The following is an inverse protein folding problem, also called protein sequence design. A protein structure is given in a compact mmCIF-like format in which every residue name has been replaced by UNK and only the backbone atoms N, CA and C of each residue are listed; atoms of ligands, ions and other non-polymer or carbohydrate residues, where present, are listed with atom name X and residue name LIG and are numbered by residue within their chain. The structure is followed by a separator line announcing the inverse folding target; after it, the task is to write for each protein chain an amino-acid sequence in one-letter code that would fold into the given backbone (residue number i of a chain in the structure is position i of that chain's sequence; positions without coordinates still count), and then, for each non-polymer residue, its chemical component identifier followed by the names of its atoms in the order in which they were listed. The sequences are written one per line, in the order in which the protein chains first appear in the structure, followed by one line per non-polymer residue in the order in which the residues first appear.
data_IF_401645541930
#
_entry.id   IF_401645541930
#
_cell.length_a   1.000
_cell.length_b   1.000
_cell.length_c   1.000
_cell.angle_alpha   90.00
_cell.angle_beta   90.00
_cell.angle_gamma   90.00
#
_symmetry.space_group_name_H-M   'P 1'
#
loop_
_entity.id
_entity.type
_entity.pdbx_description
1 polymer ?
#
# COMPACT_ATOMS: atom_id res chain seq x y z
N UNK A 1 -42.46 -26.56 -21.70
CA UNK A 1 -41.99 -27.65 -20.51
C UNK A 1 -40.57 -27.74 -20.76
N UNK A 2 -39.76 -27.09 -19.31
CA UNK A 2 -38.52 -27.56 -19.14
C UNK A 2 -38.86 -28.59 -18.41
N UNK A 3 -37.74 -29.55 -17.66
CA UNK A 3 -36.60 -28.90 -17.01
C UNK A 3 -35.25 -29.41 -17.38
N UNK A 4 -33.98 -29.28 -17.50
CA UNK A 4 -32.87 -28.35 -16.38
C UNK A 4 -31.65 -29.96 -15.94
N UNK A 5 -30.62 -29.15 -15.96
CA UNK A 5 -29.14 -29.58 -15.24
C UNK A 5 -28.60 -30.57 -15.65
N UNK A 6 -27.09 -30.92 -16.11
CA UNK A 6 -26.27 -30.23 -14.94
C UNK A 6 -24.75 -30.38 -16.12
N UNK A 7 -24.31 -28.97 -15.94
CA UNK A 7 -22.80 -29.14 -16.46
C UNK A 7 -21.54 -29.32 -15.17
N UNK A 8 -20.71 -29.97 -15.02
CA UNK A 8 -19.99 -29.87 -13.83
C UNK A 8 -18.54 -30.00 -14.65
N UNK A 9 -17.87 -28.67 -14.94
CA UNK A 9 -16.05 -28.07 -14.46
C UNK A 9 -15.35 -29.56 -14.31
N UNK A 10 -14.43 -29.93 -14.94
CA UNK A 10 -12.79 -30.06 -14.54
C UNK A 10 -11.81 -29.49 -15.84
N UNK A 11 -11.53 -28.60 -15.84
CA UNK A 11 -10.17 -28.19 -16.34
C UNK A 11 -9.30 -26.81 -15.32
N UNK A 12 -8.66 -27.93 -14.41
CA UNK A 12 -7.52 -27.39 -13.83
C UNK A 12 -6.08 -27.89 -14.33
N UNK A 13 -5.43 -27.26 -14.33
CA UNK A 13 -3.64 -27.60 -13.78
C UNK A 13 -3.03 -28.83 -14.99
N UNK A 14 -2.66 -28.32 -16.13
CA UNK A 14 -1.18 -29.27 -16.41
C UNK A 14 -0.63 -27.92 -17.75
N UNK A 15 0.21 -27.16 -16.87
CA UNK A 15 0.99 -26.28 -18.07
C UNK A 15 2.49 -26.29 -16.75
N UNK A 16 2.67 -26.77 -15.71
CA UNK A 16 4.20 -26.91 -14.96
C UNK A 16 5.18 -28.02 -15.76
N UNK A 17 5.15 -28.33 -16.69
CA UNK A 17 6.29 -29.54 -16.85
C UNK A 17 6.98 -28.72 -18.14
N UNK A 18 6.24 -27.96 -18.99
CA UNK A 18 6.98 -27.83 -20.50
C UNK A 18 8.05 -26.83 -20.39
N UNK A 19 7.94 -25.54 -19.60
CA UNK A 19 9.02 -24.61 -19.42
C UNK A 19 10.19 -25.25 -19.24
N UNK A 20 10.63 -26.34 -18.07
CA UNK A 20 11.65 -26.51 -17.70
C UNK A 20 12.94 -27.01 -18.61
N UNK A 21 12.33 -27.94 -19.48
CA UNK A 21 12.62 -28.84 -20.35
C UNK A 21 13.59 -28.27 -21.96
N UNK A 22 13.13 -26.89 -22.27
CA UNK A 22 13.91 -26.27 -23.25
C UNK A 22 14.78 -25.30 -22.65
N UNK A 23 14.45 -24.64 -21.52
CA UNK A 23 15.33 -23.88 -21.23
C UNK A 23 17.32 -24.84 -20.76
N UNK A 24 16.97 -25.81 -20.25
CA UNK A 24 18.65 -26.64 -19.89
C UNK A 24 18.86 -27.11 -21.47
N UNK A 25 17.99 -27.52 -22.44
CA UNK A 25 18.06 -27.81 -23.89
C UNK A 25 19.31 -26.92 -24.47
N UNK A 26 18.83 -25.79 -24.41
CA UNK A 26 19.43 -24.52 -25.30
C UNK A 26 20.55 -23.94 -23.90
N UNK A 27 20.76 -24.00 -23.28
CA UNK A 27 22.11 -23.71 -22.25
C UNK A 27 23.01 -24.50 -22.62
N UNK A 28 22.42 -26.30 -22.81
CA UNK A 28 23.53 -27.18 -23.11
C UNK A 28 23.63 -27.13 -24.85
N UNK A 29 23.70 -26.66 -25.16
CA UNK A 29 23.38 -26.31 -26.86
C UNK A 29 24.48 -25.36 -26.97
N UNK A 30 24.62 -24.02 -25.83
CA UNK A 30 25.18 -22.91 -26.15
C UNK A 30 26.76 -22.93 -25.76
N UNK A 31 26.71 -24.01 -24.69
CA UNK A 31 27.79 -24.67 -24.21
C UNK A 31 28.63 -25.67 -25.08
N UNK A 32 28.19 -26.30 -25.76
CA UNK A 32 28.49 -27.22 -27.13
C UNK A 32 29.03 -25.97 -28.06
N UNK A 33 28.42 -25.37 -28.55
CA UNK A 33 28.80 -24.42 -29.47
C UNK A 33 29.94 -23.73 -29.32
N UNK A 34 30.23 -23.22 -27.76
CA UNK A 34 31.32 -22.52 -27.32
C UNK A 34 32.62 -23.30 -26.83
N UNK A 35 32.35 -24.69 -27.05
CA UNK A 35 33.49 -25.70 -26.45
C UNK A 35 34.01 -26.14 -28.45
N UNK A 36 33.48 -25.78 -29.03
CA UNK A 36 34.19 -26.95 -30.31
C UNK A 36 34.34 -25.42 -31.62
N UNK A 37 34.16 -24.38 -31.31
CA UNK A 37 34.10 -23.48 -32.05
C UNK A 37 35.00 -22.11 -31.60
N UNK A 38 35.84 -22.06 -31.73
CA UNK A 38 36.73 -20.46 -31.21
C UNK A 38 37.05 -20.38 -32.58
N UNK A 39 35.74 -18.90 -32.09
CA UNK A 39 35.70 -17.70 -33.31
C UNK A 39 36.28 -16.86 -32.60
N UNK A 40 36.85 -15.52 -33.47
CA UNK A 40 37.71 -14.61 -32.94
C UNK A 40 36.65 -13.07 -32.51
N UNK A 41 36.93 -12.09 -31.55
CA UNK A 41 36.56 -11.55 -31.26
C UNK A 41 35.75 -10.83 -31.75
N UNK A 42 34.25 -10.83 -32.08
CA UNK A 42 33.12 -9.77 -32.69
C UNK A 42 32.24 -9.37 -31.38
N UNK A 43 32.37 -8.03 -31.25
CA UNK A 43 31.21 -7.48 -30.19
C UNK A 43 30.18 -7.75 -30.00
N UNK A 44 29.64 -8.72 -30.05
CA UNK A 44 28.00 -9.07 -29.70
C UNK A 44 27.20 -8.44 -27.80
N UNK A 45 27.16 -7.16 -28.62
CA UNK A 45 26.39 -6.55 -27.56
C UNK A 45 24.87 -7.16 -27.63
N UNK A 46 24.64 -8.04 -26.85
CA UNK A 46 23.26 -8.58 -26.79
C UNK A 46 22.61 -7.18 -25.72
N UNK A 47 21.77 -6.52 -26.29
CA UNK A 47 20.71 -5.91 -25.65
C UNK A 47 20.05 -6.50 -24.85
N UNK A 48 19.35 -6.64 -23.30
CA UNK A 48 18.22 -7.91 -22.69
C UNK A 48 17.29 -7.04 -22.94
N UNK A 49 16.76 -7.28 -23.41
CA UNK A 49 15.03 -7.36 -24.04
C UNK A 49 14.04 -8.52 -23.53
N UNK A 50 14.19 -9.40 -22.65
CA UNK A 50 13.72 -10.11 -22.12
C UNK A 50 13.22 -10.46 -20.56
N UNK A 51 13.84 -9.10 -20.19
CA UNK A 51 13.40 -9.52 -18.41
C UNK A 51 12.37 -8.37 -18.22
N UNK A 52 12.27 -7.44 -18.15
CA UNK A 52 11.27 -6.60 -18.42
C UNK A 52 9.95 -7.34 -18.68
N UNK A 53 9.63 -8.10 -19.42
CA UNK A 53 8.33 -8.42 -19.53
C UNK A 53 7.44 -9.18 -18.47
N UNK A 54 8.60 -9.95 -17.83
CA UNK A 54 7.57 -10.69 -16.74
C UNK A 54 7.37 -10.13 -15.62
N UNK A 55 8.37 -9.08 -15.17
CA UNK A 55 7.84 -8.49 -14.25
C UNK A 55 6.99 -7.61 -14.10
N UNK A 56 6.50 -6.67 -15.45
CA UNK A 56 5.57 -5.99 -15.31
C UNK A 56 3.97 -7.04 -15.12
N UNK A 57 4.13 -8.16 -15.60
CA UNK A 57 2.91 -9.02 -15.38
C UNK A 57 2.93 -9.21 -14.06
N UNK A 58 4.02 -9.43 -13.27
CA UNK A 58 3.66 -9.90 -11.70
C UNK A 58 3.08 -8.53 -11.00
N UNK A 59 3.55 -7.85 -11.43
CA UNK A 59 3.19 -5.99 -11.12
C UNK A 59 1.06 -5.94 -11.35
N UNK A 60 1.02 -6.50 -12.60
CA UNK A 60 -0.33 -6.32 -13.21
C UNK A 60 -1.16 -7.59 -12.25
N UNK A 61 -0.85 -8.47 -12.31
CA UNK A 61 -1.44 -9.69 -11.17
C UNK A 61 -1.71 -9.36 -9.67
N UNK A 62 -0.52 -8.77 -9.22
CA UNK A 62 -0.40 -8.30 -7.71
C UNK A 62 -1.25 -6.91 -7.81
N UNK A 63 -1.42 -5.88 -8.34
CA UNK A 63 -1.92 -4.77 -8.22
C UNK A 63 -3.60 -5.51 -8.62
N UNK A 64 -4.18 -6.35 -9.49
CA UNK A 64 -5.12 -6.78 -10.09
C UNK A 64 -5.87 -7.48 -8.50
N UNK A 65 -5.20 -8.19 -7.98
CA UNK A 65 -5.62 -9.10 -7.06
C UNK A 65 -5.89 -8.14 -5.93
N UNK A 66 -5.07 -7.37 -5.27
CA UNK A 66 -5.21 -7.44 -3.71
C UNK A 66 -6.16 -5.90 -2.88
N UNK A 67 -6.41 -5.22 -3.70
CA UNK A 67 -7.46 -4.10 -2.99
C UNK A 67 -8.96 -4.85 -2.91
N UNK A 68 -9.70 -4.81 -1.56
CA UNK A 68 -10.69 -4.92 -1.04
C UNK A 68 -11.61 -4.04 -2.10
N UNK A 69 -12.78 -4.75 -2.20
CA UNK A 69 -13.99 -4.26 -2.92
C UNK A 69 -14.37 -3.54 -1.99
N UNK A 70 -14.02 -2.22 -2.37
CA UNK A 70 -15.44 -1.39 -1.86
C UNK A 70 -16.47 -1.00 -2.18
N UNK A 71 -17.50 -2.37 -1.89
CA UNK A 71 -19.07 -2.09 -2.45
C UNK A 71 -19.30 -0.83 -2.79
N UNK A 72 -20.22 -0.66 -3.51
CA UNK A 72 -20.74 0.80 -4.25
C UNK A 72 -21.42 0.93 -3.87
N UNK A 73 -22.08 0.97 -2.39
CA UNK A 73 -22.74 1.81 -1.18
C UNK A 73 -21.83 2.68 -0.42
N UNK A 74 -20.08 2.64 -0.92
CA UNK A 74 -19.33 3.67 -0.49
C UNK A 74 -18.51 4.53 -1.05
N UNK A 75 -18.68 4.88 -2.36
CA UNK A 75 -18.50 5.68 -2.78
C UNK A 75 -19.39 7.15 -3.49
N UNK A 76 -18.35 8.11 -2.51
CA UNK A 76 -18.34 9.47 -2.45
C UNK A 76 -17.53 10.16 -3.90
N UNK A 77 -18.56 10.69 -4.44
CA UNK A 77 -17.96 11.90 -5.68
C UNK A 77 -17.11 12.88 -5.33
N UNK A 78 -15.71 12.49 -6.19
CA UNK A 78 -14.87 13.52 -6.15
C UNK A 78 -13.33 13.05 -5.11
N UNK A 79 -13.27 11.68 -4.57
CA UNK A 79 -12.08 11.26 -3.95
C UNK A 79 -11.22 10.41 -5.21
N UNK A 80 -11.50 10.20 -6.64
CA UNK A 80 -10.93 9.83 -7.22
C UNK A 80 -9.24 10.15 -7.53
N UNK A 81 -8.76 11.35 -7.00
CA UNK A 81 -7.48 11.73 -7.30
C UNK A 81 -6.85 10.91 -6.23
N UNK A 82 -7.60 10.97 -4.54
CA UNK A 82 -6.41 10.27 -3.67
C UNK A 82 -6.84 8.51 -4.07
N UNK A 83 -6.91 7.81 -4.65
CA UNK A 83 -7.41 6.30 -5.93
C UNK A 83 -6.15 6.12 -6.27
N UNK A 84 -6.33 7.33 -7.14
CA UNK A 84 -4.90 7.16 -8.12
C UNK A 84 -3.71 6.99 -7.39
N UNK A 85 -4.10 8.01 -6.82
CA UNK A 85 -2.09 8.66 -6.12
C UNK A 85 -2.06 7.50 -5.29
N UNK A 86 -2.74 7.00 -4.30
CA UNK A 86 -2.39 5.81 -3.47
C UNK A 86 -2.14 4.54 -4.18
N UNK A 87 -2.78 4.38 -5.42
CA UNK A 87 -2.62 3.30 -6.25
C UNK A 87 -1.63 3.11 -6.95
N UNK A 88 -0.86 4.48 -7.23
CA UNK A 88 0.37 4.91 -7.74
C UNK A 88 1.32 4.99 -6.57
N UNK A 89 1.29 5.18 -5.00
CA UNK A 89 2.01 4.82 -4.23
C UNK A 89 2.67 3.24 -3.96
N UNK A 90 1.43 2.87 -4.00
CA UNK A 90 1.23 0.98 -3.28
C UNK A 90 1.79 -0.05 -4.70
N UNK A 91 1.89 0.90 -6.13
CA UNK A 91 2.42 0.36 -6.59
C UNK A 91 4.26 0.61 -6.70
N UNK A 92 4.58 1.77 -7.00
CA UNK A 92 5.92 1.43 -6.67
C UNK A 92 6.93 1.11 -4.88
N UNK A 93 5.62 1.03 -4.30
CA UNK A 93 6.11 0.19 -2.93
C UNK A 93 6.25 -0.52 -3.23
N UNK A 94 5.46 -1.58 -3.79
CA UNK A 94 5.53 -3.40 -4.05
C UNK A 94 6.61 -3.40 -5.30
N UNK A 95 6.68 -2.03 -5.99
CA UNK A 95 8.40 -2.96 -6.89
C UNK A 95 9.60 -2.68 -6.22
N UNK A 96 9.50 -1.27 -5.54
CA UNK A 96 10.91 -1.08 -4.51
C UNK A 96 11.01 -2.08 -3.39
N UNK A 97 10.17 -2.42 -2.49
CA UNK A 97 9.85 -3.03 -0.94
C UNK A 97 10.01 -4.76 -1.37
N UNK A 98 9.03 -5.23 -2.59
CA UNK A 98 8.59 -6.12 -2.70
C UNK A 98 7.54 -6.63 -1.69
N UNK A 99 7.19 -5.51 -0.99
CA UNK A 99 5.84 -5.37 -0.24
C UNK A 99 4.68 -4.53 -0.65
N UNK A 100 3.51 -5.10 -0.92
CA UNK A 100 1.97 -4.46 -0.66
C UNK A 100 1.42 -3.99 -0.01
N UNK A 101 1.54 -3.08 0.19
CA UNK A 101 1.19 -2.40 1.44
C UNK A 101 -1.05 -1.61 0.87
N UNK A 102 -1.84 -1.46 1.42
CA UNK A 102 -3.10 -0.94 1.31
C UNK A 102 -2.71 0.21 2.01
N UNK A 103 -2.90 1.21 1.22
CA UNK A 103 -2.97 3.06 1.72
C UNK A 103 -4.04 3.02 1.85
N UNK A 104 -4.26 4.35 2.94
CA UNK A 104 -5.49 5.21 3.31
C UNK A 104 -5.64 6.32 2.31
N UNK A 105 -6.45 6.09 1.53
CA UNK A 105 -7.04 7.45 0.48
C UNK A 105 -7.63 8.06 1.38
N UNK A 106 -8.46 7.87 2.43
CA UNK A 106 -9.20 8.74 3.62
C UNK A 106 -8.03 9.85 4.26
N UNK A 107 -7.10 9.19 4.56
CA UNK A 107 -5.81 10.20 5.00
C UNK A 107 -5.64 11.41 4.23
N UNK A 108 -4.96 11.40 2.70
CA UNK A 108 -5.78 11.72 1.83
C UNK A 108 -6.41 13.20 1.67
N UNK A 109 -7.98 12.22 2.05
CA UNK A 109 -8.99 13.46 1.77
C UNK A 109 -9.40 14.27 2.75
N UNK A 110 -8.87 13.67 3.91
CA UNK A 110 -9.07 14.64 5.03
C UNK A 110 -8.05 15.33 5.43
N UNK A 111 -6.93 15.27 4.97
CA UNK A 111 -5.85 15.72 5.42
C UNK A 111 -4.54 16.77 4.42
N UNK A 112 -4.72 16.43 3.49
CA UNK A 112 -4.27 17.09 1.60
C UNK A 112 -5.71 18.38 1.94
N UNK A 113 -5.34 18.97 2.35
CA UNK A 113 -6.08 20.46 2.50
C UNK A 113 -5.36 21.59 2.05
N UNK A 114 -3.99 21.41 1.50
CA UNK A 114 -3.87 22.64 0.82
C UNK A 114 -3.37 23.06 -0.37
N UNK A 115 -3.90 21.81 -1.45
CA UNK A 115 -4.36 22.34 -2.95
C UNK A 115 -5.53 21.48 -3.47
N UNK A 116 -5.35 20.24 -2.58
CA UNK A 116 -7.02 19.31 -3.00
C UNK A 116 -8.12 19.82 -1.95
N UNK A 117 -9.36 19.43 -2.37
CA UNK A 117 -10.67 19.53 -1.81
C UNK A 117 -11.22 18.69 -1.20
N UNK A 118 -10.68 17.54 -0.79
CA UNK A 118 -11.25 16.24 -0.35
C UNK A 118 -12.30 15.35 -1.30
N UNK A 119 -13.34 15.46 -1.05
CA UNK A 119 -14.52 15.01 -1.92
C UNK A 119 -15.31 15.90 -3.25
N UNK A 120 -14.20 17.33 -2.85
CA UNK A 120 -14.76 18.14 -3.90
C UNK A 120 -14.05 18.08 -5.11
N UNK A 121 -12.75 17.42 -4.80
CA UNK A 121 -11.61 17.01 -5.98
C UNK A 121 -10.23 17.51 -6.15
N UNK A 122 -9.77 17.27 -6.62
CA UNK A 122 -7.80 17.46 -6.47
C UNK A 122 -7.30 16.66 -7.88
N UNK A 123 -5.68 16.86 -7.53
CA UNK A 123 -4.69 16.38 -8.65
C UNK A 123 -3.96 15.68 -7.63
N UNK A 124 -3.49 14.32 -8.12
CA UNK A 124 -2.34 13.39 -7.84
C UNK A 124 -1.35 13.85 -7.46
N UNK A 125 -0.82 14.96 -8.08
CA UNK A 125 1.22 15.44 -8.30
C UNK A 125 0.96 16.45 -6.32
N UNK A 126 -0.02 16.98 -6.52
CA UNK A 126 -0.20 17.62 -4.75
C UNK A 126 -0.60 16.48 -3.95
N UNK A 127 -1.22 15.55 -4.21
CA UNK A 127 -1.15 14.24 -2.95
C UNK A 127 0.13 13.77 -3.08
N UNK A 128 1.16 13.67 -4.05
CA UNK A 128 1.97 13.23 -3.55
C UNK A 128 3.66 13.78 -2.94
N UNK A 129 3.07 15.10 -3.41
CA UNK A 129 3.59 16.54 -2.84
C UNK A 129 3.39 16.17 -1.26
N UNK A 130 2.16 15.90 -1.10
CA UNK A 130 1.77 16.17 0.42
C UNK A 130 2.31 14.90 1.07
N UNK A 131 2.14 13.42 0.76
CA UNK A 131 2.64 12.54 1.56
C UNK A 131 4.19 12.47 1.85
N UNK A 132 5.05 13.19 0.63
CA UNK A 132 6.51 13.56 0.93
C UNK A 132 6.82 14.41 2.30
N UNK A 133 5.87 15.95 2.53
CA UNK A 133 6.00 16.66 3.40
C UNK A 133 5.46 15.90 5.12
N UNK A 134 4.31 15.04 4.65
CA UNK A 134 3.85 13.93 5.59
C UNK A 134 4.97 13.63 6.19
N UNK A 135 5.61 12.60 5.76
CA UNK A 135 7.21 11.97 5.34
C UNK A 135 6.43 10.34 5.89
N UNK A 136 5.64 10.13 4.74
CA UNK A 136 4.45 8.99 4.50
C UNK A 136 3.59 9.25 4.74
N UNK A 137 2.49 7.81 4.53
CA UNK A 137 1.17 7.70 4.72
C UNK A 137 0.59 6.53 5.28
N UNK A 138 -0.35 6.26 6.19
CA UNK A 138 -0.37 5.20 6.64
C UNK A 138 -1.14 4.12 5.94
N UNK A 139 -1.32 2.64 7.16
CA UNK A 139 -2.42 2.03 5.90
C UNK A 139 -3.86 2.09 5.84
N UNK A 140 -4.87 1.71 4.84
CA UNK A 140 -6.07 1.68 4.59
C UNK A 140 -6.44 1.18 5.83
N UNK A 141 -6.21 0.29 6.97
CA UNK A 141 -6.39 -0.38 7.94
C UNK A 141 -6.54 0.85 9.40
N UNK A 142 -5.20 1.58 9.30
CA UNK A 142 -5.27 2.27 10.44
C UNK A 142 -6.18 3.63 10.43
N UNK A 143 -6.18 4.07 9.16
CA UNK A 143 -7.20 5.56 8.81
C UNK A 143 -8.14 4.73 7.79
N UNK A 144 -9.02 4.23 8.16
CA UNK A 144 -9.89 3.80 7.08
C UNK A 144 -10.96 4.37 6.36
N UNK A 145 -11.59 3.98 4.96
CA UNK A 145 -12.05 4.57 4.20
C UNK A 145 -13.41 5.06 4.55
N UNK A 146 -14.24 6.21 4.79
CA UNK A 146 -15.53 6.35 5.02
C UNK A 146 -16.62 7.12 4.12
N UNK A 147 -15.88 7.37 2.70
CA UNK A 147 -16.71 8.09 1.53
C UNK A 147 -16.92 8.99 2.07
N UNK A 148 -16.29 10.48 2.50
CA UNK A 148 -16.84 11.03 2.85
C UNK A 148 -15.87 12.18 3.05
N UNK A 149 -15.91 13.83 3.36
CA UNK A 149 -14.88 14.30 4.04
C UNK A 149 -15.04 14.43 5.45
N UNK A 150 -14.14 14.49 6.07
CA UNK A 150 -13.85 14.26 7.45
C UNK A 150 -12.98 15.14 8.67
N UNK A 151 -12.76 15.84 9.38
CA UNK A 151 -11.86 16.02 9.71
C UNK A 151 -10.33 15.52 9.87
N UNK A 152 -9.20 16.14 9.40
CA UNK A 152 -8.24 15.25 9.87
C UNK A 152 -7.83 14.92 10.94
N UNK A 153 -7.67 13.63 10.81
CA UNK A 153 -7.40 12.73 12.33
C UNK A 153 -6.16 12.52 12.44
N UNK A 154 -5.40 13.90 13.07
CA UNK A 154 -3.94 13.54 13.33
C UNK A 154 -3.48 11.92 14.47
N UNK A 155 -4.02 11.72 14.95
CA UNK A 155 -4.21 10.31 15.82
C UNK A 155 -3.81 9.25 15.13
N UNK A 156 -4.94 8.94 14.28
CA UNK A 156 -4.23 7.70 12.95
C UNK A 156 -3.76 8.06 12.00
N UNK A 157 -2.50 9.17 11.86
CA UNK A 157 -1.59 9.62 11.20
C UNK A 157 -0.31 9.04 11.94
N UNK A 158 -0.07 8.04 12.34
CA UNK A 158 0.84 7.72 13.62
C UNK A 158 1.89 7.19 12.84
N UNK A 159 1.44 6.19 11.95
CA UNK A 159 2.81 4.59 11.29
C UNK A 159 3.20 4.93 10.22
N UNK A 160 2.61 5.81 9.21
CA UNK A 160 3.54 6.98 7.85
C UNK A 160 4.14 5.45 7.56
N UNK A 161 3.54 4.24 7.01
CA UNK A 161 4.09 3.16 6.93
C UNK A 161 4.97 2.68 5.36
N UNK A 162 4.72 3.83 4.59
CA UNK A 162 5.04 3.58 3.38
C UNK A 162 5.35 5.66 3.01
N UNK A 163 6.74 5.63 2.76
CA UNK A 163 7.42 6.81 1.86
C UNK A 163 7.47 6.97 0.62
N UNK A 164 7.60 7.90 -0.28
CA UNK A 164 8.30 8.24 -1.41
C UNK A 164 8.94 9.57 -1.08
N UNK A 165 10.03 9.57 -1.95
CA UNK A 165 11.13 9.95 -2.21
C UNK A 165 10.82 11.85 -3.07
N UNK A 166 10.15 11.37 -4.09
CA UNK A 166 10.12 12.60 -5.16
C UNK A 166 8.56 12.19 -5.50
N UNK A 167 8.39 12.73 -6.88
CA UNK A 167 7.64 12.65 -8.23
C UNK A 167 8.09 13.23 -9.36
N UNK A 168 6.96 12.99 -10.47
CA UNK A 168 7.28 12.99 -11.68
C UNK A 168 5.85 13.50 -12.68
N UNK A 169 5.85 14.60 -12.89
CA UNK A 169 4.59 15.43 -13.98
C UNK A 169 5.30 14.09 -15.49
N UNK A 170 4.54 13.41 -15.88
CA UNK A 170 4.80 13.07 -17.46
C UNK A 170 4.49 14.29 -18.50
N UNK A 171 5.59 14.86 -19.42
CA UNK A 171 5.07 15.88 -20.32
C UNK A 171 3.60 15.73 -21.30
N UNK A 172 2.58 16.80 -21.43
CA UNK A 172 1.76 16.81 -21.30
C UNK A 172 1.67 16.42 -23.21
N UNK A 173 0.91 15.36 -23.37
CA UNK A 173 0.39 14.72 -24.58
C UNK A 173 1.49 14.11 -25.54
N UNK A 174 2.91 14.02 -24.67
CA UNK A 174 3.75 12.80 -24.72
C UNK A 174 2.83 11.42 -24.71
N UNK A 175 2.77 10.60 -25.76
CA UNK A 175 2.51 9.33 -25.51
C UNK A 175 3.59 8.20 -24.66
N UNK A 176 4.52 8.70 -25.42
CA UNK A 176 5.70 7.47 -25.74
C UNK A 176 6.74 7.90 -24.35
N UNK A 177 6.45 8.96 -23.77
CA UNK A 177 7.06 9.19 -22.23
C UNK A 177 6.04 8.50 -21.38
N UNK A 178 4.76 9.00 -21.31
CA UNK A 178 3.87 8.36 -20.89
C UNK A 178 3.83 6.92 -21.16
N UNK A 179 4.18 6.05 -22.01
CA UNK A 179 4.46 4.47 -21.90
C UNK A 179 5.60 4.14 -21.36
N UNK A 180 6.71 5.04 -21.39
CA UNK A 180 7.80 4.88 -20.86
C UNK A 180 8.09 4.79 -19.14
N UNK A 181 7.20 5.47 -19.07
CA UNK A 181 7.14 6.11 -17.52
C UNK A 181 6.25 4.78 -16.66
N UNK A 182 5.38 3.91 -17.78
CA UNK A 182 4.17 3.00 -17.48
C UNK A 182 4.87 1.88 -17.43
N UNK A 183 5.93 1.58 -18.36
CA UNK A 183 6.81 -0.07 -18.38
C UNK A 183 7.52 0.28 -17.08
N UNK A 184 7.64 1.38 -16.53
CA UNK A 184 8.49 1.11 -14.84
C UNK A 184 7.59 1.11 -13.71
N UNK A 185 6.26 1.12 -13.59
CA UNK A 185 5.35 1.44 -12.65
C UNK A 185 4.19 1.92 -12.96
N UNK A 186 3.12 1.78 -11.95
CA UNK A 186 1.70 2.67 -12.15
C UNK A 186 1.76 3.79 -12.42
N UNK A 187 0.73 4.42 -12.96
CA UNK A 187 1.08 6.05 -13.35
C UNK A 187 -0.50 6.78 -13.03
N UNK A 188 -0.69 7.53 -12.52
CA UNK A 188 -1.81 8.37 -12.03
C UNK A 188 -2.00 8.84 -13.26
N UNK A 189 -3.08 9.19 -14.16
CA UNK A 189 -3.70 9.90 -14.99
C UNK A 189 -5.30 10.69 -14.83
N UNK A 190 -5.37 11.86 -15.23
CA UNK A 190 -6.48 12.11 -15.51
C UNK A 190 -7.36 11.63 -16.90
N UNK A 191 -8.36 11.45 -16.89
CA UNK A 191 -9.29 11.79 -17.89
C UNK A 191 -10.75 12.22 -17.78
N UNK A 192 -11.72 12.38 -19.01
CA UNK A 192 -12.83 12.59 -18.89
C UNK A 192 -13.86 11.04 -18.92
N UNK A 193 -14.33 11.35 -17.47
CA UNK A 193 -14.94 9.85 -17.27
C UNK A 193 -16.61 10.34 -16.87
N UNK A 194 -17.29 11.43 -17.05
CA UNK A 194 -18.90 11.45 -17.07
C UNK A 194 -19.01 11.03 -18.15
N UNK A 195 -18.76 11.06 -19.25
CA UNK A 195 -19.65 10.74 -20.47
C UNK A 195 -20.25 9.38 -20.30
N UNK A 196 -21.63 9.22 -20.90
CA UNK A 196 -22.33 7.71 -20.63
C UNK A 196 -21.27 6.86 -21.37
N UNK A 197 -20.76 6.90 -22.40
CA UNK A 197 -19.85 5.97 -22.86
C UNK A 197 -18.88 5.44 -21.78
N UNK A 198 -18.41 5.73 -21.62
CA UNK A 198 -17.50 4.82 -20.10
C UNK A 198 -17.98 4.71 -19.15
N UNK A 199 -19.27 5.44 -18.44
CA UNK A 199 -19.78 5.07 -17.38
C UNK A 199 -20.52 3.96 -17.29
N UNK A 200 -21.09 3.28 -18.93
CA UNK A 200 -21.76 2.14 -19.35
C UNK A 200 -20.36 0.99 -19.85
N UNK A 201 -19.15 1.12 -19.67
CA UNK A 201 -17.99 0.44 -19.79
C UNK A 201 -18.01 -0.93 -19.44
N UNK A 202 -17.73 -1.99 -20.16
CA UNK A 202 -17.87 -3.48 -19.50
C UNK A 202 -17.14 -4.49 -20.70
N UNK A 203 -16.84 -3.87 -21.66
CA UNK A 203 -15.32 -4.99 -22.04
C UNK A 203 -14.86 -4.45 -23.64
N UNK A 204 -13.92 -4.70 -23.90
CA UNK A 204 -12.99 -4.72 -25.21
C UNK A 204 -12.23 -3.06 -24.81
N UNK A 205 -11.85 -3.17 -26.11
CA UNK A 205 -10.65 -1.60 -26.51
C UNK A 205 -11.80 -0.64 -25.76
N UNK A 206 -12.15 0.48 -25.41
CA UNK A 206 -12.73 1.35 -25.35
C UNK A 206 -11.61 2.75 -26.05
N UNK A 207 -12.94 3.82 -27.41
CA UNK A 207 -12.14 4.06 -28.49
C UNK A 207 -12.91 5.54 -27.96
N UNK A 208 -13.93 5.95 -26.89
CA UNK A 208 -14.85 6.77 -27.23
C UNK A 208 -16.50 6.66 -27.96
N UNK A 209 -17.43 7.87 -27.99
CA UNK A 209 -16.86 9.55 -28.03
C UNK A 209 -16.69 9.39 -26.05
N UNK A 210 -16.06 10.21 -25.99
CA UNK A 210 -15.83 11.07 -24.86
C UNK A 210 -14.71 12.57 -24.97
N UNK A 211 -15.93 13.62 -24.06
CA UNK A 211 -14.84 15.30 -24.23
C UNK A 211 -13.12 14.83 -23.62
N UNK A 212 -12.50 15.65 -23.55
CA UNK A 212 -11.59 16.12 -23.09
C UNK A 212 -11.34 16.94 -21.66
N UNK A 213 -12.41 17.32 -21.09
CA UNK A 213 -12.80 17.82 -19.89
C UNK A 213 -12.46 17.19 -18.83
N UNK A 214 -11.47 16.64 -18.36
CA UNK A 214 -10.76 16.09 -17.00
C UNK A 214 -11.59 16.55 -15.92
N UNK A 215 -12.45 15.31 -15.70
CA UNK A 215 -13.44 14.89 -14.22
C UNK A 215 -13.18 13.83 -13.37
N UNK A 216 -12.25 13.12 -13.80
CA UNK A 216 -11.90 11.82 -13.26
C UNK A 216 -10.78 11.64 -13.55
N UNK A 217 -9.81 10.96 -11.80
CA UNK A 217 -8.48 10.73 -11.75
C UNK A 217 -8.61 8.82 -11.83
N UNK A 218 -7.69 8.29 -12.54
CA UNK A 218 -7.82 6.51 -12.36
C UNK A 218 -6.37 6.40 -13.06
N UNK A 219 -5.65 4.92 -12.89
CA UNK A 219 -4.62 4.55 -12.50
C UNK A 219 -4.00 4.10 -14.09
N UNK A 220 -3.06 4.05 -14.55
CA UNK A 220 -2.44 3.37 -15.55
C UNK A 220 -1.48 1.91 -15.25
N UNK A 221 -1.94 0.93 -14.98
CA UNK A 221 -1.12 -0.48 -14.87
C UNK A 221 -0.04 -1.21 -15.56
N UNK A 222 -0.87 -1.14 -16.95
CA UNK A 222 0.09 -1.60 -18.08
C UNK A 222 -0.35 -1.21 -19.30
N UNK A 223 0.25 -1.58 -20.13
CA UNK A 223 -0.51 -1.71 -21.81
C UNK A 223 -0.45 -2.43 -22.37
N UNK A 224 -1.40 -2.96 -23.81
CA UNK A 224 -1.05 -3.66 -24.67
C UNK A 224 -1.12 -3.60 -25.62
N UNK A 225 -1.48 -4.89 -26.75
CA UNK A 225 -1.89 -4.53 -27.92
C UNK A 225 -2.75 -6.14 -28.43
N UNK A 226 -4.42 -5.68 -28.85
CA UNK A 226 -4.90 -6.86 -29.90
C UNK A 226 -5.70 -6.52 -31.00
N UNK A 227 -5.32 -7.50 -31.72
CA UNK A 227 -5.43 -7.02 -33.37
C UNK A 227 -5.18 -6.21 -34.46
N UNK A 228 -3.96 -5.80 -33.49
CA UNK A 228 -3.43 -4.20 -34.63
C UNK A 228 -3.91 -3.12 -33.64
N UNK A 229 -4.40 -2.88 -32.24
CA UNK A 229 -5.08 -1.95 -31.48
C UNK A 229 -4.32 -1.65 -30.35
N UNK A 230 -3.74 -0.92 -30.01
CA UNK A 230 -3.15 -0.68 -28.85
C UNK A 230 -3.83 -0.18 -27.78
N UNK A 231 -3.59 -0.43 -26.54
CA UNK A 231 -3.86 -0.16 -25.31
C UNK A 231 -3.67 0.33 -24.14
N UNK A 232 -4.22 1.05 -23.54
CA UNK A 232 -3.66 1.15 -21.79
C UNK A 232 -4.94 0.18 -20.92
N UNK A 233 -4.12 -0.27 -20.54
CA UNK A 233 -4.79 -1.38 -18.89
C UNK A 233 -4.82 -0.20 -18.30
N UNK A 234 -6.21 0.60 -17.62
CA UNK A 234 -6.49 1.08 -16.52
C UNK A 234 -7.27 0.42 -15.53
N UNK A 235 -7.21 1.01 -14.07
CA UNK A 235 -7.72 0.43 -12.77
C UNK A 235 -8.44 1.88 -12.20
N UNK A 236 -9.72 1.35 -12.12
CA UNK A 236 -10.88 2.30 -11.90
C UNK A 236 -11.13 1.83 -10.04
N UNK A 237 -12.09 3.03 -9.84
CA UNK A 237 -12.21 2.96 -8.57
C UNK A 237 -13.51 2.71 -8.27
N UNK A 238 -14.21 2.32 -8.85
CA UNK A 238 -15.51 2.28 -9.11
C UNK A 238 -16.51 0.69 -8.92
N UNK A 239 -15.46 -0.10 -8.00
CA UNK A 239 -15.51 -0.98 -8.31
C UNK A 239 -15.91 -1.83 -9.30
N UNK A 240 -15.57 -3.66 -9.27
CA UNK A 240 -15.29 -4.62 -9.78
C UNK A 240 -16.79 -4.80 -10.11
N UNK A 241 -17.72 -4.45 -10.69
CA UNK A 241 -18.85 -4.25 -10.98
C UNK A 241 -18.89 -3.58 -12.53
N UNK A 242 -18.12 -2.69 -12.26
CA UNK A 242 -17.95 -1.60 -13.87
C UNK A 242 -16.85 -2.78 -14.40
N UNK A 243 -17.02 -2.61 -15.98
CA UNK A 243 -15.87 -2.67 -16.82
C UNK A 243 -15.50 -4.29 -16.49
N UNK A 244 -14.17 -4.60 -16.76
CA UNK A 244 -13.69 -5.92 -16.72
C UNK A 244 -12.78 -6.40 -15.33
N UNK A 245 -14.04 -6.14 -14.14
CA UNK A 245 -13.49 -6.55 -12.79
C UNK A 245 -12.72 -5.39 -12.23
N UNK A 246 -13.27 -4.19 -12.59
CA UNK A 246 -12.83 -2.60 -12.18
C UNK A 246 -11.99 -2.10 -13.06
N UNK A 247 -11.50 -2.87 -14.11
CA UNK A 247 -10.65 -2.23 -15.45
C UNK A 247 -11.44 -2.21 -16.44
N UNK A 248 -10.40 -1.25 -17.43
CA UNK A 248 -10.56 -0.58 -18.87
C UNK A 248 -9.46 -1.30 -19.40
N UNK A 249 -9.37 -1.41 -21.12
CA UNK A 249 -8.92 -1.31 -21.76
C UNK A 249 -9.25 -0.16 -22.28
N UNK A 250 -7.91 0.86 -22.33
CA UNK A 250 -8.25 2.31 -23.34
C UNK A 250 -7.63 2.19 -24.46
N UNK A 251 -8.17 2.66 -25.99
CA UNK A 251 -7.04 2.77 -27.00
C UNK A 251 -6.11 3.65 -26.60
N UNK A 252 -4.71 3.33 -27.09
CA UNK A 252 -3.69 3.96 -27.35
C UNK A 252 -3.24 4.43 -28.64
N UNK A 253 -2.27 5.01 -29.03
CA UNK A 253 -1.76 5.79 -30.67
C UNK A 253 -3.14 5.79 -31.42
N UNK A 254 -3.66 6.27 -31.22
CA UNK A 254 -4.83 6.52 -31.48
C UNK A 254 -5.05 8.13 -32.90
N UNK A 255 -3.64 8.60 -32.73
CA UNK A 255 -3.51 9.52 -33.55
C UNK A 255 -4.27 10.74 -33.02
N UNK A 256 -4.29 10.90 -32.07
CA UNK A 256 -4.70 12.31 -30.95
C UNK A 256 -3.75 12.15 -30.08
N UNK A 257 -3.01 13.61 -29.57
CA UNK A 257 -1.60 14.06 -29.05
C UNK A 257 -2.48 13.93 -27.22
N UNK A 258 -3.69 14.45 -27.70
CA UNK A 258 -3.97 14.24 -25.97
C UNK A 258 -4.65 12.76 -25.41
N UNK A 259 -4.80 11.98 -25.95
CA UNK A 259 -5.37 10.59 -25.96
C UNK A 259 -6.54 10.45 -26.16
N UNK A 260 -7.80 9.80 -26.13
CA UNK A 260 -8.57 8.83 -26.32
C UNK A 260 -8.91 9.57 -24.39
N UNK A 261 -10.15 10.47 -24.61
CA UNK A 261 -10.71 11.12 -23.47
C UNK A 261 -9.58 12.16 -22.33
N UNK A 262 -8.89 12.22 -23.29
CA UNK A 262 -7.87 13.47 -23.08
C UNK A 262 -6.91 12.66 -21.90
N UNK A 263 -6.63 11.38 -22.13
CA UNK A 263 -5.78 10.44 -21.28
C UNK A 263 -4.18 10.88 -20.77
N UNK A 264 -3.69 11.24 -22.07
CA UNK A 264 -2.17 11.88 -22.31
C UNK A 264 -1.75 13.13 -21.46
N UNK A 265 -2.91 13.96 -20.65
CA UNK A 265 -2.91 15.22 -20.72
C UNK A 265 -2.25 15.80 -19.10
N UNK A 266 -2.65 15.01 -18.28
CA UNK A 266 -2.70 15.04 -16.86
C UNK A 266 -1.98 13.74 -16.35
N UNK A 267 -0.41 13.41 -16.27
CA UNK A 267 0.01 12.10 -16.00
C UNK A 267 0.81 12.59 -14.94
N UNK A 268 1.17 11.39 -13.67
CA UNK A 268 2.20 11.86 -12.84
C UNK A 268 2.74 10.64 -11.93
N UNK A 269 3.56 10.47 -11.21
CA UNK A 269 4.01 9.52 -10.81
C UNK A 269 4.93 9.55 -9.39
N UNK A 270 4.75 8.77 -8.36
CA UNK A 270 5.73 8.87 -7.21
C UNK A 270 7.29 8.12 -7.77
N UNK A 271 8.06 8.97 -6.92
CA UNK A 271 9.29 8.01 -7.33
C UNK A 271 9.57 7.82 -5.66
N UNK A 272 10.23 6.54 -5.71
CA UNK A 272 10.47 5.53 -4.51
C UNK A 272 12.18 4.84 -4.73
N UNK A 273 13.12 5.14 -3.90
CA UNK A 273 14.17 4.55 -3.96
C UNK A 273 14.72 3.57 -2.60
N UNK A 274 14.24 4.37 -1.45
CA UNK A 274 14.35 4.20 -0.16
C UNK A 274 13.59 2.88 0.24
N UNK A 275 13.79 2.57 1.17
CA UNK A 275 13.19 0.93 1.75
C UNK A 275 11.82 2.18 2.55
N UNK A 276 11.25 1.30 2.74
CA UNK A 276 9.89 1.91 4.22
C UNK A 276 10.32 1.82 5.58
N UNK A 277 9.66 3.19 6.22
CA UNK A 277 10.33 3.19 7.47
C UNK A 277 10.52 1.93 8.22
N UNK A 278 11.18 1.63 9.00
CA UNK A 278 11.25 0.62 10.12
C UNK A 278 9.78 0.45 10.82
N UNK A 279 8.72 -0.76 10.93
CA UNK A 279 7.78 -0.74 11.26
C UNK A 279 7.46 -0.19 12.96
N UNK A 280 6.32 0.86 13.14
CA UNK A 280 6.24 1.60 14.62
C UNK A 280 6.48 0.94 15.54
N UNK A 281 7.08 0.48 16.63
CA UNK A 281 7.44 -0.48 17.38
C UNK A 281 6.33 -0.85 18.03
N UNK A 282 6.01 -1.97 18.38
CA UNK A 282 4.81 -2.81 18.56
C UNK A 282 4.37 -2.59 19.95
N UNK A 283 2.91 -2.11 20.28
CA UNK A 283 2.65 -1.99 21.44
C UNK A 283 3.25 -3.06 22.43
N UNK A 284 3.57 -2.86 23.72
CA UNK A 284 4.15 -4.19 24.62
C UNK A 284 3.22 -4.76 25.31
N UNK A 285 2.82 -5.74 25.23
CA UNK A 285 1.74 -7.21 25.11
C UNK A 285 1.94 -7.24 26.58
N UNK A 286 1.12 -6.92 27.84
CA UNK A 286 1.35 -7.03 29.03
C UNK A 286 0.52 -8.30 29.26
N UNK A 287 -0.24 -8.66 29.10
CA UNK A 287 -1.27 -9.98 28.83
C UNK A 287 -2.39 -10.31 27.75
N UNK A 288 -3.13 -11.05 27.45
CA UNK A 288 -4.00 -11.36 26.25
C UNK A 288 -4.72 -9.96 26.11
N UNK A 289 -5.23 -9.38 27.14
CA UNK A 289 -6.25 -8.15 26.81
C UNK A 289 -5.64 -6.96 27.06
N UNK A 290 -4.81 -7.06 27.43
CA UNK A 290 -3.85 -5.60 27.48
C UNK A 290 -2.84 -4.87 27.54
N UNK A 291 -2.26 -4.17 26.61
CA UNK A 291 -1.10 -3.85 26.10
C UNK A 291 -0.44 -2.38 26.31
N UNK A 292 0.43 -2.08 26.94
CA UNK A 292 1.31 -0.49 27.33
C UNK A 292 1.56 0.18 25.66
N UNK A 293 1.72 1.32 25.54
CA UNK A 293 2.81 1.67 24.67
C UNK A 293 4.18 1.41 23.91
N UNK A 294 4.23 1.42 22.68
CA UNK A 294 5.40 1.21 21.99
C UNK A 294 6.69 1.55 23.02
N UNK A 295 7.80 0.82 23.23
CA UNK A 295 8.52 1.01 23.90
C UNK A 295 8.49 1.33 25.66
N UNK A 296 7.10 0.95 25.69
CA UNK A 296 7.24 1.06 27.28
C UNK A 296 7.37 -0.10 28.14
N UNK A 297 7.14 -0.34 28.78
CA UNK A 297 7.21 -1.33 30.14
C UNK A 297 5.97 -1.64 31.24
N UNK A 298 5.35 -2.93 30.70
CA UNK A 298 4.83 -3.69 32.01
C UNK A 298 4.98 -3.97 32.95
N UNK A 299 4.33 -2.66 33.60
CA UNK A 299 4.86 -3.24 35.65
C UNK A 299 2.92 -3.39 36.00
N UNK A 300 3.10 -4.49 37.11
CA UNK A 300 2.12 -5.13 37.58
C UNK A 300 1.45 -4.18 39.11
N UNK A 301 0.31 -3.49 38.32
CA UNK A 301 -0.28 -2.54 39.18
C UNK A 301 -1.25 -3.10 40.49
N UNK A 302 -1.85 -4.83 39.97
CA UNK A 302 -2.04 -5.19 41.66
C UNK A 302 -2.08 -7.01 41.08
N UNK A 303 -0.86 -7.19 42.13
CA UNK A 303 -0.66 -8.55 42.62
C UNK A 303 -1.61 -9.50 43.65
N UNK A 304 -2.09 -10.84 43.13
CA UNK A 304 -2.98 -11.78 44.11
C UNK A 304 -2.02 -13.36 44.19
N UNK A 305 -1.88 -14.04 44.93
CA UNK A 305 -1.22 -15.31 45.05
C UNK A 305 -0.20 -15.13 43.91
N UNK A 306 0.49 -14.53 43.25
CA UNK A 306 2.08 -14.33 42.02
C UNK A 306 1.13 -14.08 41.03
N UNK A 307 -0.12 -14.13 41.15
CA UNK A 307 -0.76 -13.51 39.25
C UNK A 307 -0.76 -11.98 39.39
N UNK A 308 -0.90 -11.59 38.62
CA UNK A 308 -0.86 -10.28 37.89
C UNK A 308 -2.62 -9.54 37.47
N UNK A 309 -3.04 -9.10 37.97
CA UNK A 309 -4.90 -8.70 37.72
C UNK A 309 -4.93 -7.61 37.24
N UNK A 310 -4.08 -6.60 37.11
CA UNK A 310 -4.13 -5.12 36.72
C UNK A 310 -3.08 -4.36 36.54
N UNK A 311 -2.75 -4.31 35.39
CA UNK A 311 -1.20 -3.57 34.35
C UNK A 311 -1.52 -2.55 34.28
N UNK A 312 0.04 -1.67 34.63
CA UNK A 312 -0.03 -0.48 34.59
C UNK A 312 1.10 0.23 33.47
N UNK A 313 1.56 0.66 32.57
CA UNK A 313 2.43 1.04 31.61
C UNK A 313 3.31 2.49 32.65
N UNK A 314 4.87 1.94 32.34
CA UNK A 314 6.03 2.71 32.55
C UNK A 314 6.09 3.38 31.46
N UNK A 315 6.68 4.93 31.30
CA UNK A 315 6.81 5.30 29.87
C UNK A 315 8.50 5.07 29.73
N UNK A 316 9.25 4.04 29.79
CA UNK A 316 10.52 3.91 29.70
C UNK A 316 10.63 2.40 28.88
N UNK A 317 11.61 2.18 28.38
CA UNK A 317 12.03 0.54 28.05
C UNK A 317 12.55 0.05 28.93
N UNK A 318 12.40 -1.30 29.43
CA UNK A 318 13.16 -2.15 29.96
C UNK A 318 13.04 -1.11 31.57
N UNK A 319 12.03 -1.01 32.14
CA UNK A 319 12.03 -0.29 33.26
C UNK A 319 11.91 -1.19 34.40
N UNK A 320 12.40 -0.67 35.71
CA UNK A 320 12.61 -1.36 36.82
C UNK A 320 11.41 -0.93 37.75
N UNK A 321 10.29 -1.78 37.56
CA UNK A 321 8.90 -1.58 38.28
C UNK A 321 9.34 -1.91 39.73
N UNK A 322 8.42 -0.73 40.21
CA UNK A 322 8.63 -0.91 41.84
C UNK A 322 8.09 -1.08 42.88
N UNK A 323 8.31 -1.32 44.02
CA UNK A 323 7.16 -2.53 44.66
C UNK A 323 6.21 -1.31 45.37
N UNK A 324 5.70 -0.19 45.19
CA UNK A 324 4.95 0.55 45.32
C UNK A 324 3.70 0.11 44.28
N UNK A 325 3.53 0.10 43.10
CA UNK A 325 3.05 -0.50 42.30
C UNK A 325 2.29 1.06 41.92
N UNK A 326 2.95 1.55 41.71
CA UNK A 326 2.93 3.07 41.25
C UNK A 326 4.01 3.32 40.18
N UNK A 327 5.31 3.29 40.62
CA UNK A 327 6.31 3.75 40.29
C UNK A 327 7.18 3.31 39.38
N UNK A 328 7.98 3.65 38.32
CA UNK A 328 8.94 2.72 37.97
C UNK A 328 10.56 3.51 37.59
N UNK A 329 11.39 3.03 37.44
CA UNK A 329 12.68 3.20 37.02
C UNK A 329 13.40 3.10 36.06
N UNK A 330 14.34 4.06 35.78
CA UNK A 330 15.26 3.46 34.62
C UNK A 330 15.65 1.92 34.57
N UNK A 331 15.94 1.19 33.79
CA UNK A 331 17.04 0.11 34.05
C UNK A 331 18.39 0.49 34.77
N UNK A 332 18.64 1.66 34.02
CA UNK A 332 20.32 2.11 34.07
C UNK A 332 20.35 2.32 35.86
N UNK A 333 19.04 2.69 36.41
CA UNK A 333 18.45 3.33 37.89
C UNK A 333 17.93 2.21 38.62
N UNK A 334 18.55 0.93 39.12
CA UNK A 334 17.36 -0.40 39.06
C UNK A 334 16.77 0.13 40.46
N UNK A 335 17.11 0.98 41.30
CA UNK A 335 16.92 1.08 42.62
C UNK A 335 15.95 2.10 43.32
N UNK A 336 14.51 1.66 43.47
CA UNK A 336 13.30 2.10 44.07
C UNK A 336 13.70 2.73 45.16
N UNK A 337 13.76 4.34 45.41
CA UNK A 337 13.36 4.88 46.56
C UNK A 337 11.73 5.16 46.30
N UNK A 338 11.29 4.32 47.09
CA UNK A 338 9.71 4.82 46.75
C UNK A 338 9.13 5.66 48.00
N UNK A 339 10.05 6.26 48.92
CA UNK A 339 9.66 7.27 49.78
C UNK A 339 9.78 8.94 49.18
N UNK A 340 11.13 9.13 48.54
CA UNK A 340 11.64 10.11 48.30
C UNK A 340 10.43 10.20 46.06
N UNK A 341 10.38 9.36 45.82
CA UNK A 341 10.44 9.11 44.49
C UNK A 341 11.06 9.14 43.15
N UNK A 342 12.69 8.02 44.40
CA UNK A 342 13.72 8.61 43.24
C UNK A 342 14.31 6.82 43.00
N UNK A 343 14.96 6.84 41.97
CA UNK A 343 15.63 6.02 41.26
C UNK A 343 17.78 6.13 41.36
N UNK A 344 18.29 4.86 42.03
CA UNK A 344 19.40 5.15 42.41
C UNK A 344 20.12 3.77 41.29
N UNK A 345 21.35 4.37 40.85
CA UNK A 345 22.23 3.46 40.66
C UNK A 345 23.01 2.13 41.18
N UNK A 346 23.15 2.37 42.34
CA UNK A 346 23.93 1.64 43.21
C UNK A 346 23.61 2.24 44.44
N UNK A 347 23.57 0.72 45.47
CA UNK A 347 23.11 0.77 46.70
C UNK A 347 23.90 2.24 47.42
N UNK A 348 23.08 3.35 48.31
CA UNK A 348 24.59 4.34 48.98
C UNK A 348 25.41 5.36 48.07
N UNK A 349 24.84 4.86 46.41
CA UNK A 349 25.52 6.36 45.93
C UNK A 349 24.81 7.57 45.56
N UNK A 350 25.05 8.78 45.35
CA UNK A 350 24.54 9.78 44.96
C UNK A 350 23.94 10.66 43.44
N UNK A 351 24.54 9.46 43.13
CA UNK A 351 23.98 9.30 41.14
C UNK A 351 22.57 9.19 41.39
N UNK A 352 21.51 9.99 41.18
CA UNK A 352 20.07 9.76 41.25
C UNK A 352 19.30 10.52 40.08
N UNK A 353 18.24 9.92 39.45
CA UNK A 353 17.20 10.15 38.59
C UNK A 353 15.76 10.49 39.38
N UNK A 354 14.94 11.35 39.06
CA UNK A 354 13.27 11.06 39.27
C UNK A 354 12.73 9.72 39.09
N UNK A 355 11.87 9.27 39.50
CA UNK A 355 11.11 8.01 39.54
C UNK A 355 10.49 8.39 38.61
N UNK A 356 9.58 7.75 37.64
CA UNK A 356 8.17 7.79 36.88
C UNK A 356 7.11 7.44 37.55
N UNK A 357 5.85 7.58 37.51
CA UNK A 357 4.63 7.64 37.37
C UNK A 357 4.63 6.69 36.76
N UNK A 358 3.78 5.44 36.80
CA UNK A 358 2.46 4.53 35.93
C UNK A 358 1.44 5.17 35.20
N UNK A 359 1.13 4.64 34.00
CA UNK A 359 -0.27 5.07 33.90
C UNK A 359 -1.26 3.27 33.68
N UNK A 360 -2.44 3.85 33.18
CA UNK A 360 -3.21 2.89 33.46
C UNK A 360 -2.91 2.17 31.46
N UNK A 361 -2.59 0.42 31.82
CA UNK A 361 -2.75 -0.28 30.76
C UNK A 361 -3.90 0.29 29.50
N UNK A 362 -3.95 0.00 28.35
CA UNK A 362 -5.14 -0.02 27.26
C UNK A 362 -5.56 -1.34 27.53
N UNK A 363 -6.72 -1.31 28.11
CA UNK A 363 -7.56 -2.63 27.34
C UNK A 363 -8.05 -2.55 26.33
N UNK A 364 -7.74 -3.94 25.31
CA UNK A 364 -8.45 -4.35 24.41
C UNK A 364 -9.95 -4.64 24.75
N UNK A 365 -10.74 -3.64 24.62
CA UNK A 365 -12.12 -3.73 24.88
C UNK A 365 -12.64 -4.55 23.01
N UNK A 366 -12.12 -5.35 23.03
CA UNK A 366 -12.63 -6.17 21.79
C UNK A 366 -14.15 -6.68 21.21
N UNK A 367 -14.87 -6.11 20.68
CA UNK A 367 -16.15 -6.28 20.44
C UNK A 367 -16.73 -7.67 20.91
N UNK A 368 -17.80 -7.80 20.82
CA UNK A 368 -18.44 -9.32 21.54
C UNK A 368 -17.87 -10.74 20.82
N UNK A 369 -17.49 -10.63 19.71
CA UNK A 369 -17.04 -11.72 18.72
C UNK A 369 -15.87 -12.60 19.29
N UNK A 370 -14.81 -11.88 19.89
CA UNK A 370 -13.71 -11.90 20.70
C UNK A 370 -13.68 -13.40 22.00
N UNK A 371 -14.96 -13.10 22.85
CA UNK A 371 -15.03 -13.77 23.65
C UNK A 371 -15.51 -15.15 23.82
N UNK A 372 -16.22 -15.56 22.01
CA UNK A 372 -16.48 -16.18 21.72
C UNK A 372 -15.51 -17.30 21.27
N UNK A 373 -14.02 -17.05 20.71
CA UNK A 373 -13.10 -17.74 20.01
C UNK A 373 -12.07 -18.30 21.58
N UNK A 374 -12.17 -17.63 22.38
CA UNK A 374 -11.22 -18.04 23.49
C UNK A 374 -11.93 -18.85 24.68
N UNK A 375 -13.00 -19.97 24.09
CA UNK A 375 -13.99 -20.90 24.76
C UNK A 375 -13.52 -21.98 23.59
N UNK A 376 -13.00 -22.09 22.50
CA UNK A 376 -12.73 -23.03 21.73
C UNK A 376 -11.18 -23.55 21.28
N UNK A 377 -10.71 -23.76 22.24
CA UNK A 377 -9.58 -24.27 22.02
C UNK A 377 -9.36 -25.03 24.30
#
# INVERSE_FOLDING_TARGET
MTPSKNLIDIEGTKYENVFMCTFFIIIIIIIIILFYFPLPPVLLVAKPLCIIHSHNFLIHDALVTYRRNYLLTFFTPGACWAFSSTGSIEGINQIVTGSLVSLSEQELVDCDQSYNSGCGGGLMDYAFQWVIKNRGIDTENDYPYQAGDSACNKNKMTRRVVTIDSYTDVPESDEEKLRQAVAIQPVSVGLCGSERSFQLYSKGIFSGPCSKSLDHAVLIVGYGSENGVDYWILKNSWGTNWGMNGYMHMQRNSGDKQGVCGINMLASYPVKTSPNPPPSPSPTKCSLLTSCGSGETCCCGRRLLGICFSWKCCGLDSAVCCKDHRSCCPHDYPICDTNEQKCYKRAGNSTMVKGLEQRESVAKFGGWRSVVEAWYL
#
